data_IF_897978266434
#
_entry.id   IF_897978266434
#
_cell.length_a   1.000
_cell.length_b   1.000
_cell.length_c   1.000
_cell.angle_alpha   90.00
_cell.angle_beta   90.00
_cell.angle_gamma   90.00
#
_symmetry.space_group_name_H-M   'P 1'
#
loop_
_entity.id
_entity.type
_entity.pdbx_description
1 polymer ?
#
# COMPACT_ATOMS: atom_id res chain seq x y z
N UNK A 1 7.19 -12.99 31.30
CA UNK A 1 8.70 -12.30 31.42
C UNK A 1 7.94 -11.37 30.47
N UNK A 2 8.24 -10.07 30.45
CA UNK A 2 7.91 -9.47 29.40
C UNK A 2 9.05 -9.18 28.48
N UNK A 3 9.27 -9.54 27.42
CA UNK A 3 10.48 -9.18 26.04
C UNK A 3 9.94 -7.58 25.72
N UNK A 4 11.21 -6.58 25.95
CA UNK A 4 10.84 -5.61 25.43
C UNK A 4 11.63 -5.22 24.86
N UNK A 5 11.48 -5.30 23.35
CA UNK A 5 12.58 -5.18 22.58
C UNK A 5 12.89 -3.85 21.80
N UNK A 6 13.97 -3.03 21.72
CA UNK A 6 13.63 -1.77 21.67
C UNK A 6 14.64 -1.84 20.47
N UNK A 7 14.58 -1.71 18.81
CA UNK A 7 15.83 -2.05 17.74
C UNK A 7 15.83 -0.70 17.22
N UNK A 8 16.89 0.04 17.36
CA UNK A 8 17.45 0.95 16.19
C UNK A 8 17.52 0.96 14.76
N UNK A 9 16.97 1.49 14.04
CA UNK A 9 16.89 1.07 12.80
C UNK A 9 18.14 2.04 11.81
N UNK A 10 19.21 1.78 12.06
CA UNK A 10 20.17 2.87 11.65
C UNK A 10 20.00 2.82 9.78
N UNK A 11 19.57 2.14 9.01
CA UNK A 11 19.19 2.77 7.83
C UNK A 11 17.92 3.71 7.66
N UNK A 12 16.99 3.99 8.54
CA UNK A 12 15.87 5.28 8.53
C UNK A 12 15.67 6.13 9.80
N UNK A 13 17.07 5.99 10.58
CA UNK A 13 16.35 6.47 11.52
C UNK A 13 15.31 6.25 12.55
N UNK A 14 14.44 5.23 12.13
CA UNK A 14 13.31 4.62 13.36
C UNK A 14 13.62 3.81 14.15
N UNK A 15 12.88 4.15 15.36
CA UNK A 15 13.29 2.69 16.39
C UNK A 15 11.67 2.06 16.60
N UNK A 16 12.28 1.24 16.25
CA UNK A 16 10.98 -0.43 16.45
C UNK A 16 11.08 -0.78 17.69
N UNK A 17 9.61 -1.15 18.54
CA UNK A 17 9.17 -1.68 19.37
C UNK A 17 8.55 -2.78 19.38
N UNK A 18 8.85 -3.70 20.10
CA UNK A 18 8.39 -5.31 19.92
C UNK A 18 7.85 -5.35 21.34
N UNK A 19 6.09 -5.58 21.93
CA UNK A 19 5.83 -5.86 23.08
C UNK A 19 5.33 -7.59 22.82
N UNK A 20 5.97 -8.58 23.16
CA UNK A 20 5.31 -9.74 23.08
C UNK A 20 4.35 -10.04 24.42
N UNK A 21 3.21 -10.70 24.44
CA UNK A 21 1.76 -11.05 25.66
C UNK A 21 2.27 -11.92 26.12
N UNK A 22 1.87 -11.46 27.23
CA UNK A 22 1.97 -12.20 28.68
C UNK A 22 0.90 -11.42 29.61
N UNK A 23 -0.27 -11.89 29.11
CA UNK A 23 -1.66 -12.37 30.13
C UNK A 23 -2.06 -10.51 30.61
N UNK A 24 -1.43 -9.75 30.95
CA UNK A 24 -1.82 -8.46 31.85
C UNK A 24 -1.27 -7.14 30.82
N UNK A 25 -1.91 -7.15 29.70
CA UNK A 25 -1.00 -6.00 28.55
C UNK A 25 -1.58 -4.78 28.23
N UNK A 26 -2.70 -4.36 28.55
CA UNK A 26 -2.89 -2.98 27.85
C UNK A 26 -3.07 -1.79 28.40
N UNK A 27 -3.23 -1.97 29.75
CA UNK A 27 -2.40 -1.29 30.92
C UNK A 27 -1.32 -0.58 30.70
N UNK A 28 -0.66 -1.82 30.40
CA UNK A 28 0.77 -1.63 30.63
C UNK A 28 0.94 -0.89 29.41
N UNK A 29 0.28 -1.03 28.15
CA UNK A 29 0.99 -0.23 26.72
C UNK A 29 0.58 1.33 26.65
N UNK A 30 -0.82 1.13 27.44
CA UNK A 30 -1.03 2.70 27.56
C UNK A 30 0.24 3.90 28.20
N UNK A 31 0.28 2.86 29.81
CA UNK A 31 1.04 3.74 30.19
C UNK A 31 2.62 3.91 30.08
N UNK A 32 3.01 3.05 29.09
CA UNK A 32 4.20 2.62 28.51
C UNK A 32 4.42 4.16 27.55
N UNK A 33 3.24 4.08 26.63
CA UNK A 33 3.02 5.03 25.09
C UNK A 33 3.06 6.81 26.14
N UNK A 34 2.25 6.82 27.34
CA UNK A 34 2.50 8.13 27.79
C UNK A 34 3.77 8.33 28.52
N UNK A 35 4.27 7.69 28.95
CA UNK A 35 5.71 7.74 29.84
C UNK A 35 6.74 8.08 28.52
N UNK A 36 6.68 7.05 27.27
CA UNK A 36 7.83 7.60 26.07
C UNK A 36 7.28 8.86 25.93
N UNK A 37 5.91 9.38 25.42
CA UNK A 37 5.65 10.96 25.22
C UNK A 37 6.18 11.69 26.34
N UNK A 38 6.33 11.71 27.62
CA UNK A 38 6.75 12.43 28.39
C UNK A 38 7.89 12.93 28.27
N UNK A 39 8.79 11.54 27.96
CA UNK A 39 10.38 11.99 28.12
C UNK A 39 11.04 11.94 26.86
N UNK A 40 10.31 12.32 25.81
CA UNK A 40 10.99 12.59 24.50
C UNK A 40 10.08 13.81 23.81
N UNK A 41 9.00 14.07 24.72
CA UNK A 41 8.01 15.43 24.38
C UNK A 41 7.28 14.89 23.08
N UNK A 42 6.96 13.45 22.61
CA UNK A 42 6.74 13.08 21.29
C UNK A 42 5.11 13.21 21.17
N UNK A 43 4.92 14.07 19.91
CA UNK A 43 3.58 14.33 20.04
C UNK A 43 3.05 13.59 18.71
N UNK A 44 3.77 13.02 17.68
CA UNK A 44 3.66 12.82 16.48
C UNK A 44 2.63 11.41 16.59
N UNK A 45 2.83 10.47 15.17
CA UNK A 45 1.91 9.16 14.95
C UNK A 45 2.41 8.08 15.12
N UNK A 46 2.10 7.10 15.93
CA UNK A 46 2.67 5.78 15.70
C UNK A 46 2.33 4.67 15.06
N UNK A 47 3.32 3.91 14.23
CA UNK A 47 3.59 2.46 13.48
C UNK A 47 2.89 1.67 14.85
N UNK A 48 1.69 0.90 14.46
CA UNK A 48 1.32 -0.22 15.21
C UNK A 48 1.59 -1.62 14.80
N UNK A 49 2.50 -2.47 14.89
CA UNK A 49 2.64 -3.43 14.57
C UNK A 49 1.80 -5.19 15.23
N UNK A 50 0.97 -5.48 14.55
CA UNK A 50 -0.05 -6.44 14.65
C UNK A 50 0.76 -7.78 14.30
N UNK A 51 0.50 -9.01 15.38
CA UNK A 51 0.68 -10.23 14.78
C UNK A 51 -0.70 -10.47 13.89
N UNK A 52 -0.88 -12.03 13.28
CA UNK A 52 -1.65 -12.10 12.64
C UNK A 52 -2.56 -13.09 13.82
N UNK A 53 -1.50 -13.69 14.12
CA UNK A 53 -1.88 -14.25 15.79
C UNK A 53 -2.71 -13.70 16.81
N UNK A 54 -3.10 -12.34 16.54
CA UNK A 54 -3.63 -11.34 17.39
C UNK A 54 -4.71 -11.79 18.10
N UNK A 55 -4.90 -12.59 19.43
CA UNK A 55 -6.06 -13.34 19.99
C UNK A 55 -6.84 -11.67 20.97
N UNK A 56 -7.81 -12.20 21.06
CA UNK A 56 -8.56 -11.19 22.46
C UNK A 56 -8.63 -9.27 21.52
N UNK A 57 -8.52 -8.63 22.90
CA UNK A 57 -8.80 -7.13 22.30
C UNK A 57 -7.39 -6.69 21.98
N UNK A 58 -7.75 -5.03 21.23
CA UNK A 58 -6.89 -4.45 20.62
C UNK A 58 -6.05 -3.97 21.47
N UNK A 59 -4.87 -3.28 20.84
CA UNK A 59 -3.83 -2.76 21.98
C UNK A 59 -4.94 -0.95 22.58
N UNK A 60 -4.28 -0.76 22.81
CA UNK A 60 -4.49 0.84 23.67
C UNK A 60 -3.19 1.98 23.51
N UNK A 61 -3.59 1.88 22.33
CA UNK A 61 -2.32 3.16 21.91
C UNK A 61 -2.97 4.22 21.02
N UNK A 62 -3.03 5.53 21.01
CA UNK A 62 -3.41 6.87 20.61
C UNK A 62 -2.75 7.09 19.87
N UNK A 63 -3.39 8.02 18.15
CA UNK A 63 -2.23 8.58 17.51
C UNK A 63 -1.79 7.32 16.78
N UNK A 64 -2.44 6.38 16.40
CA UNK A 64 -1.92 5.01 15.35
C UNK A 64 -2.07 5.60 13.78
N UNK A 65 -1.13 5.92 13.01
CA UNK A 65 -1.39 6.82 11.80
C UNK A 65 -0.93 5.42 10.85
N UNK A 66 -0.26 4.54 11.07
CA UNK A 66 0.21 3.45 10.73
C UNK A 66 0.26 2.21 11.38
N UNK A 67 -0.70 0.97 10.55
CA UNK A 67 -0.71 -0.02 10.98
C UNK A 67 -0.23 -1.44 10.41
N UNK A 68 0.81 -2.15 10.62
CA UNK A 68 1.28 -3.23 9.86
C UNK A 68 0.26 -4.42 10.42
N UNK A 69 0.19 -5.44 9.51
CA UNK A 69 -0.63 -6.49 9.94
C UNK A 69 0.50 -7.80 9.61
N UNK A 70 1.01 -8.73 10.25
CA UNK A 70 1.54 -9.80 10.04
C UNK A 70 3.22 -9.36 9.93
N UNK A 71 4.43 -10.14 9.24
CA UNK A 71 5.81 -9.94 9.10
C UNK A 71 5.68 -10.55 7.99
N UNK A 72 6.56 -9.36 7.25
CA UNK A 72 7.75 -9.58 5.63
C UNK A 72 8.27 -10.78 5.75
N UNK A 73 8.38 -11.19 4.13
CA UNK A 73 8.23 -10.85 3.42
C UNK A 73 7.00 -11.52 3.22
N UNK A 74 5.86 -11.71 2.43
CA UNK A 74 4.79 -11.54 1.40
C UNK A 74 4.89 -12.91 1.30
N UNK A 75 4.10 -14.23 1.38
CA UNK A 75 4.38 -15.44 0.71
C UNK A 75 2.99 -16.17 0.20
N UNK A 76 2.78 -16.69 -0.67
CA UNK A 76 2.13 -17.52 -1.55
C UNK A 76 1.07 -17.76 -0.32
N UNK A 77 1.47 -19.13 0.37
CA UNK A 77 0.92 -19.75 1.61
C UNK A 77 1.06 -18.97 2.98
N UNK A 78 1.41 -17.87 2.98
CA UNK A 78 1.10 -17.01 4.15
C UNK A 78 -0.19 -17.23 5.25
N UNK A 79 0.26 -16.46 6.60
CA UNK A 79 -1.32 -16.26 7.41
C UNK A 79 -2.22 -16.14 6.59
N UNK A 80 -3.71 -16.39 6.85
CA UNK A 80 -4.76 -15.68 6.95
C UNK A 80 -5.54 -15.13 7.82
N UNK A 81 -5.94 -13.98 7.73
CA UNK A 81 -6.57 -13.02 9.17
C UNK A 81 -8.33 -13.13 8.08
N UNK A 82 -9.09 -12.61 9.19
CA UNK A 82 -10.26 -12.51 8.84
C UNK A 82 -10.66 -10.79 8.58
N UNK A 83 -12.21 -11.05 7.39
CA UNK A 83 -12.16 -9.57 7.51
C UNK A 83 -12.80 -8.90 8.58
N UNK A 84 -13.45 -9.07 9.10
CA UNK A 84 -14.39 -8.78 10.57
C UNK A 84 -12.66 -8.32 11.57
N UNK A 85 -11.80 -9.09 12.11
CA UNK A 85 -10.25 -8.32 12.69
C UNK A 85 -10.04 -7.23 12.18
N UNK A 86 -9.94 -7.34 10.54
CA UNK A 86 -9.29 -6.11 9.69
C UNK A 86 -10.26 -5.24 10.35
N UNK A 87 -11.58 -5.39 9.86
CA UNK A 87 -12.61 -4.15 10.16
C UNK A 87 -12.48 -3.87 11.84
N UNK A 88 -12.78 -4.46 12.93
CA UNK A 88 -12.54 -4.31 13.94
C UNK A 88 -10.94 -3.51 14.40
N UNK A 89 -9.97 -3.71 13.95
CA UNK A 89 -9.08 -2.98 13.48
C UNK A 89 -8.71 -1.38 13.68
N UNK A 90 -9.41 -1.36 12.03
CA UNK A 90 -10.05 0.15 11.60
C UNK A 90 -10.75 0.79 11.81
N UNK A 91 -12.21 -0.26 12.71
CA UNK A 91 -12.69 0.69 13.63
C UNK A 91 -12.06 1.34 14.79
N UNK A 92 -11.31 0.49 15.64
CA UNK A 92 -10.63 0.90 16.82
C UNK A 92 -9.45 2.61 16.18
N UNK A 93 -8.93 2.09 15.23
CA UNK A 93 -7.73 3.26 15.02
C UNK A 93 -8.13 3.96 13.65
N UNK A 94 -9.15 4.96 13.92
CA UNK A 94 -9.76 5.64 12.65
C UNK A 94 -8.85 6.44 11.86
N UNK A 95 -7.68 6.90 12.60
CA UNK A 95 -6.91 7.51 12.04
C UNK A 95 -5.41 6.98 11.43
N UNK A 96 -6.23 5.77 11.13
CA UNK A 96 -5.05 4.81 9.97
C UNK A 96 -5.14 5.70 8.57
N UNK A 97 -4.15 6.13 7.95
CA UNK A 97 -3.64 6.71 6.92
C UNK A 97 -2.89 5.64 5.77
N UNK A 98 -2.06 4.56 6.63
CA UNK A 98 -0.83 3.37 5.97
C UNK A 98 -1.34 2.24 6.62
N UNK A 99 -1.95 1.46 5.82
CA UNK A 99 -2.31 -0.56 6.27
C UNK A 99 -1.24 -1.21 5.32
N UNK A 100 -0.95 -1.76 6.09
CA UNK A 100 0.18 -3.18 5.18
C UNK A 100 -0.34 -4.20 6.05
N UNK A 101 -1.13 -5.10 5.20
CA UNK A 101 -1.54 -6.37 5.28
C UNK A 101 -0.48 -7.60 4.66
N UNK A 102 0.21 -8.12 5.23
CA UNK A 102 0.80 -9.38 5.21
C UNK A 102 0.25 -10.62 5.55
N UNK A 103 -0.90 -10.95 5.01
CA UNK A 103 -2.04 -12.09 5.48
C UNK A 103 -2.80 -12.02 4.00
N UNK A 104 -3.22 -13.12 3.53
CA UNK A 104 -4.42 -13.34 2.98
C UNK A 104 -5.60 -13.01 3.99
N UNK A 105 -6.60 -12.32 3.54
CA UNK A 105 -7.89 -11.83 4.41
C UNK A 105 -9.02 -12.74 3.63
N UNK A 106 -9.47 -13.63 4.59
CA UNK A 106 -10.59 -14.56 4.53
C UNK A 106 -11.77 -13.90 4.85
N UNK A 107 -12.48 -14.25 3.75
CA UNK A 107 -14.20 -13.32 3.97
C UNK A 107 -14.09 -12.31 3.04
N UNK A 108 -15.41 -11.60 2.80
CA UNK A 108 -15.75 -11.21 1.96
C UNK A 108 -15.14 -9.41 2.57
N UNK A 109 -14.99 -8.38 2.01
CA UNK A 109 -14.89 -7.13 2.34
C UNK A 109 -16.09 -6.06 1.45
N UNK A 110 -16.84 -5.17 2.43
CA UNK A 110 -18.29 -4.95 1.68
C UNK A 110 -17.73 -3.79 0.99
N UNK A 111 -18.31 -3.40 -0.17
CA UNK A 111 -17.40 -2.07 -0.94
C UNK A 111 -17.40 -0.60 -0.18
N UNK A 112 -18.16 -0.62 0.88
CA UNK A 112 -18.29 0.33 1.56
C UNK A 112 -17.22 0.38 3.23
N UNK A 113 -16.15 -0.31 2.91
CA UNK A 113 -15.37 -0.87 3.96
C UNK A 113 -14.64 -0.01 4.09
N UNK A 114 -14.06 0.70 5.78
CA UNK A 114 -12.91 1.69 5.76
C UNK A 114 -12.09 1.31 5.16
N UNK A 115 -11.59 -0.01 5.19
CA UNK A 115 -10.51 -0.77 4.44
C UNK A 115 -10.15 0.25 2.99
N UNK A 116 -10.94 0.13 1.89
CA UNK A 116 -11.09 1.15 0.53
C UNK A 116 -10.72 2.45 0.64
N UNK A 117 -10.80 3.05 1.83
CA UNK A 117 -10.95 4.68 2.17
C UNK A 117 -9.75 4.72 3.19
N UNK A 118 -8.56 4.12 3.68
CA UNK A 118 -7.26 3.92 3.37
C UNK A 118 -6.24 4.42 2.54
N UNK A 119 -5.84 5.74 3.07
CA UNK A 119 -5.00 6.46 1.87
C UNK A 119 -3.74 5.36 1.01
N UNK A 120 -3.14 4.49 2.04
CA UNK A 120 -2.04 4.48 1.76
C UNK A 120 -2.17 2.22 1.96
N UNK A 121 -2.64 1.77 1.21
CA UNK A 121 -2.51 -0.08 1.48
C UNK A 121 -1.90 -0.74 0.65
N UNK A 122 -1.04 -1.42 1.26
CA UNK A 122 -0.19 -2.81 0.55
C UNK A 122 -0.97 -4.02 1.04
N UNK A 123 -0.84 -4.78 0.37
CA UNK A 123 -1.92 -6.07 1.07
C UNK A 123 -1.40 -7.30 -0.33
N UNK A 124 -1.10 -8.61 0.80
CA UNK A 124 -1.00 -9.89 -0.09
C UNK A 124 -2.40 -10.90 -0.15
N UNK A 125 -3.63 -10.41 -1.70
CA UNK A 125 -4.23 -10.97 -1.59
C UNK A 125 -4.55 -11.67 -2.91
N UNK A 126 -4.74 -12.74 -2.99
CA UNK A 126 -5.04 -13.46 -4.59
C UNK A 126 -6.43 -12.21 -5.13
N UNK A 127 -7.05 -12.33 -4.20
CA UNK A 127 -8.35 -11.05 -5.32
C UNK A 127 -7.83 -9.86 -5.45
N UNK A 128 -8.28 -9.84 -6.52
CA UNK A 128 -7.79 -8.45 -7.26
C UNK A 128 -8.75 -7.47 -7.51
N UNK A 129 -9.87 -8.06 -8.22
CA UNK A 129 -10.74 -6.48 -8.92
C UNK A 129 -11.09 -6.27 -8.09
N UNK A 130 -11.75 -6.76 -7.19
CA UNK A 130 -12.31 -6.44 -5.88
C UNK A 130 -11.94 -4.71 -5.13
N UNK A 131 -10.08 -5.35 -5.10
CA UNK A 131 -9.24 -4.65 -4.48
C UNK A 131 -8.91 -3.30 -5.21
N UNK A 132 -9.24 -3.29 -6.70
CA UNK A 132 -9.07 -2.37 -7.73
C UNK A 132 -10.20 -1.41 -7.37
N UNK A 133 -11.06 -2.27 -7.98
CA UNK A 133 -12.75 -1.32 -8.21
C UNK A 133 -13.04 -0.52 -6.81
N UNK A 134 -12.89 -0.87 -5.53
CA UNK A 134 -13.31 -0.36 -4.81
C UNK A 134 -12.00 0.88 -4.08
N UNK A 135 -11.09 1.07 -4.24
CA UNK A 135 -10.12 1.61 -3.81
C UNK A 135 -10.46 3.16 -4.25
N UNK A 136 -10.13 4.22 -3.31
CA UNK A 136 -9.95 5.39 -3.78
C UNK A 136 -9.25 6.64 -3.17
N UNK A 137 -8.10 5.86 -1.99
CA UNK A 137 -7.02 6.25 -1.52
C UNK A 137 -5.75 6.84 -3.09
N UNK A 138 -4.62 6.92 -2.18
CA UNK A 138 -3.30 7.78 -2.99
C UNK A 138 -2.33 6.50 -3.36
N UNK A 139 -2.27 5.11 -2.73
CA UNK A 139 -1.40 4.29 -3.08
C UNK A 139 -2.00 3.01 -2.44
N UNK A 140 -2.04 2.14 -3.59
CA UNK A 140 -2.31 0.65 -3.76
C UNK A 140 -1.31 0.02 -4.10
N UNK A 141 -1.17 -1.24 -3.18
CA UNK A 141 -0.03 -2.51 -3.64
C UNK A 141 -0.27 -3.61 -3.10
N UNK A 142 -0.56 -4.21 -4.39
CA UNK A 142 -0.98 -5.79 -4.43
C UNK A 142 -0.05 -6.64 -4.94
N UNK A 143 0.16 -7.60 -3.59
CA UNK A 143 0.75 -9.08 -3.99
C UNK A 143 0.47 -9.91 -4.15
N UNK A 144 0.88 -10.96 -5.24
CA UNK A 144 0.40 -12.67 -5.38
C UNK A 144 -1.31 -12.55 -6.21
N UNK A 145 -1.69 -11.30 -6.28
CA UNK A 145 -2.65 -11.09 -6.93
C UNK A 145 -3.21 -11.75 -8.21
N UNK A 146 -4.56 -12.28 -8.40
CA UNK A 146 -5.24 -12.85 -9.62
C UNK A 146 -5.82 -11.35 -10.07
N UNK A 147 -5.70 -10.90 -11.59
CA UNK A 147 -6.55 -10.09 -12.29
C UNK A 147 -5.71 -11.20 -13.68
N UNK A 148 -6.88 -10.11 -14.77
CA UNK A 148 -7.18 -10.53 -15.81
C UNK A 148 -6.70 -9.11 -16.25
N UNK A 149 -5.89 -9.25 -18.15
CA UNK A 149 -5.98 -8.01 -18.59
C UNK A 149 -6.76 -7.11 -18.40
N UNK A 150 -7.97 -7.71 -18.62
CA UNK A 150 -9.19 -7.00 -18.98
C UNK A 150 -9.60 -6.22 -17.79
N UNK A 151 -9.25 -6.53 -16.53
CA UNK A 151 -9.18 -5.68 -15.26
C UNK A 151 -8.19 -4.81 -15.11
N UNK A 152 -7.04 -4.55 -15.87
CA UNK A 152 -6.02 -4.10 -15.52
C UNK A 152 -6.74 -2.76 -16.88
N UNK A 153 -6.80 -3.51 -18.18
CA UNK A 153 -7.76 -2.10 -19.34
C UNK A 153 -8.33 -1.25 -18.38
N UNK A 154 -9.76 -1.97 -17.69
CA UNK A 154 -10.89 -1.22 -16.83
C UNK A 154 -10.17 -0.30 -16.09
N UNK A 155 -9.16 -0.71 -15.66
CA UNK A 155 -8.51 0.24 -14.38
C UNK A 155 -7.69 1.62 -15.19
N UNK A 156 -7.45 1.09 -16.35
CA UNK A 156 -6.49 2.60 -17.16
C UNK A 156 -7.35 3.13 -17.61
N UNK A 157 -8.44 2.80 -18.26
CA UNK A 157 -10.08 3.42 -19.14
C UNK A 157 -10.46 4.35 -18.11
N UNK A 158 -10.88 3.64 -16.64
CA UNK A 158 -11.59 4.55 -16.06
C UNK A 158 -10.79 5.44 -15.43
N UNK A 159 -9.55 5.65 -15.01
CA UNK A 159 -8.65 6.68 -14.72
C UNK A 159 -8.37 7.78 -16.32
N UNK A 160 -7.71 7.32 -16.90
CA UNK A 160 -8.13 8.22 -18.25
C UNK A 160 -9.13 8.91 -18.52
N UNK A 161 -10.46 8.74 -18.41
CA UNK A 161 -11.56 9.34 -18.38
C UNK A 161 -12.32 10.28 -17.39
N UNK A 162 -11.22 9.90 -16.37
CA UNK A 162 -11.63 10.26 -14.84
C UNK A 162 -13.08 10.09 -14.31
N UNK A 163 -13.44 8.81 -14.35
CA UNK A 163 -14.56 8.16 -14.15
C UNK A 163 -14.27 7.42 -12.42
N UNK A 164 -13.24 7.42 -12.19
CA UNK A 164 -12.93 6.89 -10.74
C UNK A 164 -10.83 7.29 -10.40
N UNK A 165 -10.70 7.14 -9.42
CA UNK A 165 -9.42 7.06 -9.24
C UNK A 165 -8.69 8.39 -9.37
N UNK A 166 -9.55 9.24 -8.40
CA UNK A 166 -9.00 10.83 -9.11
C UNK A 166 -7.74 10.90 -7.58
N UNK A 167 -7.89 10.75 -6.72
CA UNK A 167 -6.63 10.87 -5.61
C UNK A 167 -5.52 9.69 -6.26
N UNK A 168 -5.47 9.00 -7.12
CA UNK A 168 -4.72 7.80 -7.16
C UNK A 168 -3.68 8.25 -7.46
N UNK A 169 -2.32 8.26 -6.68
CA UNK A 169 -0.69 8.44 -7.49
C UNK A 169 0.45 7.35 -7.97
N UNK A 170 -0.16 6.35 -7.05
CA UNK A 170 0.53 4.97 -7.00
C UNK A 170 -0.58 4.00 -7.39
N UNK A 171 -0.18 2.94 -8.35
CA UNK A 171 -0.87 1.42 -8.73
C UNK A 171 -0.12 0.78 -8.74
N UNK A 172 0.64 -0.59 -8.07
CA UNK A 172 1.48 -1.57 -8.09
C UNK A 172 0.92 -2.83 -8.17
N UNK A 173 1.08 -3.91 -9.13
CA UNK A 173 0.35 -5.07 -8.96
C UNK A 173 1.20 -6.16 -9.44
N UNK A 174 1.94 -6.87 -8.02
CA UNK A 174 2.78 -8.20 -8.64
C UNK A 174 1.47 -9.75 -8.96
N UNK A 175 1.46 -10.47 -9.82
CA UNK A 175 1.05 -11.86 -10.06
C UNK A 175 2.31 -12.59 -10.03
N UNK A 176 1.38 -13.83 -9.36
CA UNK A 176 2.24 -15.30 -9.35
C UNK A 176 2.57 -16.14 -10.73
N UNK A 177 2.78 -16.62 -10.89
CA UNK A 177 3.47 -17.86 -12.71
C UNK A 177 2.18 -18.50 -12.02
N UNK A 178 1.65 -19.27 -13.18
CA UNK A 178 1.41 -18.90 -14.31
C UNK A 178 1.50 -17.64 -14.50
N UNK A 179 0.35 -16.96 -14.27
CA UNK A 179 -0.25 -15.77 -14.69
C UNK A 179 0.79 -15.03 -14.89
N UNK A 180 0.32 -14.39 -16.07
CA UNK A 180 1.24 -13.30 -17.55
C UNK A 180 0.48 -11.90 -17.20
N UNK A 181 1.08 -10.77 -17.06
CA UNK A 181 0.29 -9.44 -17.67
C UNK A 181 0.93 -9.56 -19.21
N UNK A 182 -0.02 -9.59 -20.24
CA UNK A 182 0.08 -8.59 -21.73
C UNK A 182 -0.09 -7.39 -21.64
N UNK A 183 1.28 -6.98 -21.76
CA UNK A 183 2.09 -5.72 -22.40
C UNK A 183 0.99 -5.35 -23.54
N UNK A 184 1.88 -6.17 -24.56
CA UNK A 184 1.30 -5.61 -25.75
C UNK A 184 -0.20 -5.46 -25.64
N UNK A 185 -1.33 -6.52 -25.49
CA UNK A 185 -2.29 -6.60 -25.66
C UNK A 185 -3.19 -5.46 -24.70
N UNK A 186 -2.38 -4.95 -23.29
CA UNK A 186 -3.35 -3.57 -22.53
C UNK A 186 -2.63 -2.40 -23.67
N UNK A 187 -1.05 -2.14 -23.93
CA UNK A 187 -1.04 -1.06 -25.03
C UNK A 187 -1.65 -0.98 -26.16
N UNK A 188 -1.90 -1.88 -26.93
CA UNK A 188 -2.83 -1.66 -28.08
C UNK A 188 -4.39 -1.34 -27.75
N UNK A 189 -5.08 -1.45 -26.53
CA UNK A 189 -6.32 -1.10 -26.32
C UNK A 189 -6.26 0.18 -25.67
N UNK A 190 -5.13 0.99 -24.96
CA UNK A 190 -5.24 2.30 -24.32
C UNK A 190 -4.66 3.28 -25.57
N UNK A 191 -4.47 4.28 -25.05
CA UNK A 191 -4.33 5.32 -25.94
C UNK A 191 -2.47 5.27 -24.81
N UNK A 192 -1.70 5.37 -25.58
CA UNK A 192 -0.38 5.41 -24.60
C UNK A 192 1.11 6.39 -25.57
N UNK A 193 1.57 7.43 -25.04
CA UNK A 193 2.51 7.93 -25.65
C UNK A 193 4.32 7.14 -25.28
N UNK A 194 5.05 7.09 -26.28
CA UNK A 194 6.30 6.38 -25.56
C UNK A 194 7.11 7.95 -25.57
N UNK A 195 8.15 7.78 -24.71
CA UNK A 195 9.04 8.66 -23.87
C UNK A 195 9.53 9.63 -25.15
N UNK A 196 8.99 10.88 -25.58
CA UNK A 196 9.73 11.59 -26.27
C UNK A 196 11.63 12.17 -25.41
N UNK A 197 12.60 12.11 -25.80
CA UNK A 197 13.98 12.27 -25.37
C UNK A 197 14.18 13.82 -25.54
N UNK A 198 13.63 14.20 -26.20
CA UNK A 198 13.37 15.90 -26.72
C UNK A 198 12.91 16.83 -25.69
N UNK A 199 12.38 16.04 -24.63
CA UNK A 199 11.08 16.22 -23.67
C UNK A 199 11.55 15.84 -22.29
N UNK A 200 12.86 15.94 -21.86
CA UNK A 200 12.85 15.33 -20.59
C UNK A 200 11.87 15.95 -19.64
N UNK A 201 11.51 17.50 -19.65
CA UNK A 201 11.06 17.97 -18.45
C UNK A 201 9.52 17.41 -18.01
N UNK A 202 9.03 16.68 -19.29
CA UNK A 202 7.65 15.75 -19.26
C UNK A 202 7.72 14.93 -18.37
N UNK A 203 9.15 14.07 -18.33
CA UNK A 203 9.34 12.48 -17.25
C UNK A 203 10.61 13.02 -16.02
N UNK A 204 9.95 13.03 -15.01
CA UNK A 204 11.17 13.45 -13.82
C UNK A 204 11.83 11.74 -14.07
N UNK A 205 13.32 12.40 -13.53
CA UNK A 205 14.23 11.11 -13.30
C UNK A 205 13.54 10.35 -12.20
N UNK A 206 13.04 10.41 -11.00
CA UNK A 206 12.59 10.03 -9.91
C UNK A 206 11.34 10.38 -9.22
N UNK A 207 10.07 9.43 -8.58
CA UNK A 207 9.09 9.76 -8.27
C UNK A 207 9.25 9.53 -7.17
N UNK A 208 9.19 10.10 -6.05
CA UNK A 208 9.37 9.84 -4.44
C UNK A 208 7.66 9.56 -3.68
N UNK A 209 7.97 7.96 -3.14
CA UNK A 209 6.54 7.32 -3.04
C UNK A 209 6.33 7.99 -1.71
N UNK A 210 5.75 8.99 -0.74
CA UNK A 210 5.71 9.25 0.44
C UNK A 210 4.72 8.18 1.71
N UNK A 211 4.61 7.36 0.53
CA UNK A 211 4.23 5.74 1.26
C UNK A 211 4.73 4.68 2.09
N UNK A 212 5.62 4.57 3.26
CA UNK A 212 6.61 3.62 3.68
C UNK A 212 6.04 1.88 3.62
N UNK A 213 5.57 1.58 2.36
CA UNK A 213 4.73 -0.18 2.62
C UNK A 213 5.23 -1.02 3.43
N UNK A 214 6.21 -0.83 3.57
CA UNK A 214 7.29 -1.88 4.20
C UNK A 214 9.00 -2.23 3.78
N UNK A 215 9.58 -2.38 4.67
CA UNK A 215 11.23 -2.38 4.76
C UNK A 215 11.72 -3.28 3.13
N UNK A 216 11.22 -3.87 2.62
CA UNK A 216 11.82 -4.15 1.22
C UNK A 216 11.37 -3.76 -0.01
N UNK A 217 11.40 -2.33 0.16
CA UNK A 217 11.41 -1.24 -0.91
C UNK A 217 11.85 -0.11 -0.12
N UNK A 218 13.31 0.28 0.06
CA UNK A 218 13.48 1.52 0.30
C UNK A 218 13.86 2.86 -1.07
N UNK A 219 12.99 1.94 -1.96
CA UNK A 219 12.86 3.10 -3.06
C UNK A 219 11.57 3.76 -2.98
N UNK A 220 12.29 5.08 -2.17
CA UNK A 220 11.79 6.41 -2.27
C UNK A 220 11.82 7.13 -3.17
N UNK A 221 12.29 6.03 -4.39
CA UNK A 221 12.78 7.02 -5.63
C UNK A 221 12.80 6.08 -6.57
N UNK A 222 11.43 6.09 -7.67
CA UNK A 222 11.13 5.35 -8.76
C UNK A 222 11.95 6.47 -9.82
N UNK A 223 13.05 5.08 -10.44
CA UNK A 223 13.68 5.67 -11.84
C UNK A 223 12.65 5.52 -12.65
N UNK A 224 11.96 6.41 -13.90
CA UNK A 224 11.00 6.45 -15.49
C UNK A 224 12.21 6.05 -16.27
N UNK A 225 13.45 6.21 -16.26
CA UNK A 225 14.57 5.93 -17.65
C UNK A 225 14.33 4.40 -17.87
N UNK A 226 13.33 3.86 -17.68
CA UNK A 226 13.44 2.19 -18.02
C UNK A 226 12.61 2.40 -19.78
N UNK A 227 12.74 1.50 -20.46
CA UNK A 227 13.02 1.66 -21.91
C UNK A 227 11.10 1.10 -21.80
N UNK A 228 10.81 0.95 -21.38
CA UNK A 228 9.39 0.05 -21.16
C UNK A 228 7.90 1.27 -20.52
N UNK A 229 8.59 2.11 -20.23
CA UNK A 229 7.62 3.25 -19.29
C UNK A 229 7.73 4.01 -20.60
N UNK A 230 5.65 3.61 -20.31
CA UNK A 230 4.72 4.53 -21.06
C UNK A 230 4.49 6.10 -20.87
N UNK A 231 3.87 6.75 -21.44
CA UNK A 231 2.70 7.99 -20.61
C UNK A 231 1.37 7.36 -21.04
N UNK A 232 0.72 8.11 -20.25
CA UNK A 232 -0.77 8.35 -20.42
C UNK A 232 -1.61 9.39 -20.38
N UNK A 233 -2.84 9.75 -20.50
CA UNK A 233 -2.83 11.25 -20.22
C UNK A 233 -4.33 10.67 -20.10
N UNK A 234 -4.90 11.96 -18.70
CA UNK A 234 -6.17 11.61 -17.90
C UNK A 234 -7.05 12.93 -19.22
N UNK A 235 -8.13 12.42 -19.94
CA UNK A 235 -8.77 13.24 -20.79
C UNK A 235 -9.24 14.61 -20.49
N UNK A 236 -9.60 14.63 -19.07
CA UNK A 236 -10.40 16.01 -18.89
C UNK A 236 -9.80 17.07 -18.28
N UNK A 237 -8.44 16.66 -17.90
CA UNK A 237 -7.30 17.68 -17.07
C UNK A 237 -5.98 17.73 -17.91
N UNK A 238 -5.58 16.47 -18.45
CA UNK A 238 -4.35 16.65 -18.91
C UNK A 238 -3.80 15.90 -18.14
N UNK A 239 -3.83 15.90 -16.98
CA UNK A 239 -3.21 14.98 -15.95
C UNK A 239 -2.40 13.52 -16.44
N UNK A 240 -0.69 13.36 -16.22
CA UNK A 240 -0.14 12.47 -17.27
C UNK A 240 0.05 11.13 -15.94
N UNK A 241 0.23 10.40 -16.29
CA UNK A 241 0.64 8.94 -15.29
C UNK A 241 1.57 8.07 -16.46
N UNK A 242 2.72 7.70 -15.46
CA UNK A 242 3.66 6.47 -16.04
C UNK A 242 3.23 5.26 -15.97
N UNK A 243 3.40 4.41 -17.05
CA UNK A 243 2.82 3.28 -17.10
C UNK A 243 3.91 2.34 -17.56
N UNK A 244 4.49 1.19 -16.35
CA UNK A 244 5.50 0.08 -17.21
C UNK A 244 4.35 -0.86 -16.45
N UNK A 245 4.86 -1.99 -17.40
CA UNK A 245 4.18 -2.81 -17.73
C UNK A 245 4.99 -4.31 -18.09
N UNK A 246 4.79 -5.27 -16.98
CA UNK A 246 5.97 -6.47 -17.38
C UNK A 246 5.26 -8.13 -16.97
N UNK A 247 5.85 -9.06 -17.18
CA UNK A 247 5.16 -10.20 -17.61
C UNK A 247 4.62 -10.58 -16.07
N UNK A 248 5.42 -10.07 -14.55
CA UNK A 248 4.82 -10.02 -13.32
C UNK A 248 4.69 -9.68 -12.26
N UNK A 249 4.23 -8.31 -13.41
CA UNK A 249 4.34 -7.00 -12.35
C UNK A 249 4.01 -5.67 -13.63
N UNK A 250 2.78 -4.98 -12.84
CA UNK A 250 2.49 -3.14 -13.47
C UNK A 250 2.70 -1.95 -12.46
N UNK A 251 3.02 -1.35 -12.86
CA UNK A 251 3.69 0.22 -12.43
C UNK A 251 3.08 0.92 -12.96
N UNK A 252 2.04 1.80 -11.99
CA UNK A 252 1.23 3.40 -12.14
C UNK A 252 1.51 4.14 -11.51
N UNK A 253 1.73 5.16 -11.61
CA UNK A 253 2.22 6.39 -11.11
C UNK A 253 2.02 7.49 -11.80
N UNK A 254 1.34 8.30 -11.34
CA UNK A 254 0.26 9.73 -11.76
C UNK A 254 0.83 10.78 -10.20
N UNK A 255 1.87 11.43 -10.75
CA UNK A 255 2.57 12.64 -9.79
C UNK A 255 1.44 13.67 -9.74
N UNK A 256 1.09 14.21 -8.60
CA UNK A 256 0.03 14.92 -8.16
C UNK A 256 0.72 16.17 -9.49
N UNK A 257 1.62 16.91 -9.03
CA UNK A 257 2.39 18.14 -9.51
C UNK A 257 3.57 18.30 -11.40
N UNK A 258 2.59 17.13 -12.00
CA UNK A 258 3.51 17.58 -13.66
C UNK A 258 2.04 17.79 -14.27
N UNK A 259 2.04 19.29 -14.39
CA UNK A 259 0.93 19.56 -15.17
C UNK A 259 2.18 20.23 -16.28
#
# INVERSE_FOLDING_TARGET
MFIVSIHWNEKNGSFRHRIERVSKPMEVQKKYQDYINSIFHYSGTYKLSLSVKCEGSLPNITNVSYIQIGKAPMKQNGPTIDAQFLTNVLAKYLDTHTLSVDASIVGELPKDSPFFQVQNIAVGSRRGPEYIHNFVGRHLRLSCVTVTDQDIIQFLQKWMSNEAYHNLETFVIFVDHPLIINADLIRQTIECEDYDPNEPEKRPEHFVIDAPFDYLMPIERYSFWKDNVVEIKRATDGKRAFLAIYPTHLQFIAPENLT
#
